data_IF_677955967550
#
_entry.id   IF_677955967550
#
_cell.length_a   1.000
_cell.length_b   1.000
_cell.length_c   1.000
_cell.angle_alpha   90.00
_cell.angle_beta   90.00
_cell.angle_gamma   90.00
#
_symmetry.space_group_name_H-M   'P 1'
#
loop_
_entity.id
_entity.type
_entity.pdbx_description
1 polymer ?
#
# COMPACT_ATOMS: atom_id res chain seq x y z
N UNK A 1 18.75 -1.35 17.70
CA UNK A 1 17.43 -1.08 17.48
C UNK A 1 17.18 -2.06 16.77
N UNK A 2 16.04 -2.84 17.04
CA UNK A 2 15.68 -4.00 16.21
C UNK A 2 14.76 -3.94 15.27
N UNK A 3 14.60 -4.19 13.88
CA UNK A 3 13.98 -4.18 12.81
C UNK A 3 12.47 -5.12 13.41
N UNK A 4 11.44 -4.20 13.33
CA UNK A 4 10.36 -5.37 13.07
C UNK A 4 9.08 -4.83 12.73
N UNK A 5 8.29 -5.87 12.55
CA UNK A 5 7.23 -5.84 11.33
C UNK A 5 6.13 -5.22 11.77
N UNK A 6 5.87 -3.65 11.12
CA UNK A 6 4.58 -3.07 11.37
C UNK A 6 3.63 -3.24 10.19
N UNK A 7 2.31 -3.06 10.49
CA UNK A 7 1.50 -3.09 9.94
C UNK A 7 1.06 -1.32 9.92
N UNK A 8 0.80 -0.93 8.35
CA UNK A 8 0.11 0.48 8.18
C UNK A 8 -0.67 0.18 7.25
N UNK A 9 -1.98 1.11 7.62
CA UNK A 9 -3.11 1.06 6.84
C UNK A 9 -2.95 2.31 6.09
N UNK A 10 -3.62 2.34 5.02
CA UNK A 10 -4.06 4.01 4.49
C UNK A 10 -5.20 4.00 4.36
N UNK A 11 -6.04 4.79 4.68
CA UNK A 11 -8.10 4.98 4.74
C UNK A 11 -7.90 5.33 3.49
N UNK A 12 -8.98 5.27 2.89
CA UNK A 12 -10.06 5.48 1.51
C UNK A 12 -9.46 7.49 1.59
N UNK A 13 -10.02 7.50 2.79
CA UNK A 13 -10.00 9.01 3.02
C UNK A 13 -8.63 9.93 2.21
N UNK A 14 -7.50 8.97 2.40
CA UNK A 14 -5.98 9.14 2.34
C UNK A 14 -5.31 9.21 3.02
N UNK A 15 -5.79 9.47 4.72
CA UNK A 15 -4.96 8.82 5.62
C UNK A 15 -4.11 7.90 6.37
N UNK A 16 -3.40 8.03 6.79
CA UNK A 16 -2.19 6.57 6.83
C UNK A 16 -1.77 6.56 8.69
N UNK A 17 -2.56 5.19 8.58
CA UNK A 17 -1.93 4.75 10.55
C UNK A 17 -0.79 4.22 10.36
N UNK A 18 -0.74 3.87 11.51
CA UNK A 18 0.80 2.83 11.66
C UNK A 18 0.29 1.58 12.99
N UNK A 19 0.66 0.10 13.34
CA UNK A 19 0.02 -0.51 14.40
C UNK A 19 -1.58 -1.02 13.77
N UNK A 20 -1.59 -2.13 15.42
CA UNK A 20 -2.86 -2.33 15.20
C UNK A 20 -2.39 -4.19 14.51
N UNK A 21 -3.50 -4.78 14.57
CA UNK A 21 -3.26 -5.66 13.44
C UNK A 21 -3.96 -5.67 12.01
N UNK A 22 -3.62 -6.47 10.90
CA UNK A 22 -3.85 -6.54 9.40
C UNK A 22 -5.24 -7.17 9.42
N UNK A 23 -5.67 -7.72 10.54
CA UNK A 23 -7.26 -8.81 10.29
C UNK A 23 -8.29 -7.49 11.56
N UNK A 24 -7.43 -6.47 11.98
CA UNK A 24 -8.67 -5.64 12.61
C UNK A 24 -9.91 -4.93 11.19
N UNK A 25 -11.18 -5.25 12.00
CA UNK A 25 -12.29 -4.74 11.12
C UNK A 25 -12.11 -3.32 10.57
N UNK A 26 -11.89 -2.37 11.23
CA UNK A 26 -11.29 -0.87 10.89
C UNK A 26 -10.32 -0.97 10.02
N UNK A 27 -9.44 -1.75 9.45
CA UNK A 27 -8.90 -1.61 8.20
C UNK A 27 -9.50 -2.35 7.27
N UNK A 28 -10.66 -3.00 7.14
CA UNK A 28 -11.49 -3.67 6.49
C UNK A 28 -11.61 -2.95 4.83
N UNK A 29 -12.02 -1.77 4.80
CA UNK A 29 -11.35 -0.60 3.83
C UNK A 29 -10.28 -0.28 3.47
N UNK A 30 -9.65 -0.32 4.46
CA UNK A 30 -8.36 0.33 3.93
C UNK A 30 -7.24 -0.48 3.02
N UNK A 31 -5.87 0.01 2.82
CA UNK A 31 -5.06 -0.55 2.25
C UNK A 31 -3.96 -0.93 3.34
N UNK A 32 -3.61 -2.36 3.61
CA UNK A 32 -3.08 -2.53 4.57
C UNK A 32 -1.41 -2.51 3.80
N UNK A 33 -0.21 -2.64 4.67
CA UNK A 33 0.95 -2.97 4.47
C UNK A 33 2.01 -3.66 5.30
N UNK A 34 2.29 -4.50 5.16
CA UNK A 34 3.12 -5.28 6.34
C UNK A 34 4.88 -4.57 5.97
N UNK A 35 5.41 -3.34 6.93
CA UNK A 35 7.27 -3.14 6.44
C UNK A 35 7.62 -3.46 7.63
N UNK A 36 8.97 -4.11 6.87
CA UNK A 36 10.20 -3.99 8.46
C UNK A 36 10.88 -2.76 8.48
N UNK A 37 10.51 -2.55 9.77
CA UNK A 37 11.24 -1.21 10.16
C UNK A 37 11.36 -1.21 11.58
N UNK A 38 12.60 -0.24 12.06
CA UNK A 38 13.12 0.17 13.12
C UNK A 38 11.98 1.00 13.53
N UNK A 39 11.39 1.98 12.95
CA UNK A 39 10.70 3.04 13.59
C UNK A 39 9.10 3.04 12.59
N UNK A 40 8.15 3.63 13.54
CA UNK A 40 7.07 3.68 12.77
C UNK A 40 6.80 4.55 11.23
N UNK A 41 7.39 5.50 11.67
CA UNK A 41 7.59 6.66 10.67
C UNK A 41 8.53 6.33 9.41
N UNK A 42 9.60 5.47 9.43
CA UNK A 42 10.04 4.78 7.91
C UNK A 42 9.33 3.61 7.56
N UNK A 43 8.31 2.95 8.20
CA UNK A 43 7.07 2.26 8.02
C UNK A 43 6.39 2.65 6.91
N UNK A 44 5.99 4.13 7.46
CA UNK A 44 4.72 4.50 6.72
C UNK A 44 5.97 5.26 5.42
N UNK A 45 6.58 5.65 5.44
CA UNK A 45 7.72 5.92 4.25
C UNK A 45 7.89 5.01 2.92
N UNK A 46 7.95 3.78 3.59
CA UNK A 46 8.33 2.82 2.86
C UNK A 46 7.21 2.12 2.10
N UNK A 47 5.88 2.25 3.09
CA UNK A 47 4.61 1.66 2.47
C UNK A 47 4.15 2.93 1.13
N UNK A 48 4.17 4.00 1.44
CA UNK A 48 3.85 5.40 0.66
C UNK A 48 4.83 4.67 -0.83
N UNK A 49 6.48 4.25 -0.60
CA UNK A 49 7.12 4.73 -1.88
C UNK A 49 6.81 3.78 -2.48
N UNK A 50 5.90 2.31 -1.55
CA UNK A 50 5.40 1.07 -2.18
C UNK A 50 4.51 1.38 -2.81
N UNK A 51 3.35 1.70 -2.34
CA UNK A 51 2.30 2.44 -3.21
C UNK A 51 2.16 3.25 -4.34
N UNK A 52 3.33 3.77 -4.26
CA UNK A 52 3.40 4.75 -5.61
C UNK A 52 3.84 4.33 -6.90
N UNK A 53 4.78 3.10 -6.12
CA UNK A 53 5.70 1.93 -7.49
C UNK A 53 4.34 1.39 -7.72
N UNK A 54 3.40 0.76 -6.94
CA UNK A 54 2.14 -0.14 -7.25
C UNK A 54 1.05 0.28 -8.28
N UNK A 55 0.94 2.20 -8.01
CA UNK A 55 0.12 2.81 -8.69
C UNK A 55 0.51 2.81 -10.20
N UNK A 56 2.32 2.82 -10.24
CA UNK A 56 2.43 3.22 -11.31
C UNK A 56 2.93 2.42 -12.11
N UNK A 57 2.61 1.29 -11.32
CA UNK A 57 2.89 -0.19 -12.31
C UNK A 57 1.41 -0.37 -12.86
N UNK A 58 0.28 -0.37 -11.72
CA UNK A 58 -0.65 -0.31 -12.72
C UNK A 58 -1.33 0.89 -13.15
N UNK A 59 -1.45 1.92 -13.59
CA UNK A 59 -1.05 2.90 -14.64
C UNK A 59 -0.41 2.24 -15.98
N UNK A 60 0.67 1.34 -15.74
CA UNK A 60 1.56 1.42 -16.96
C UNK A 60 0.83 -0.28 -17.77
N UNK A 61 0.39 -1.00 -16.92
CA UNK A 61 -0.05 -2.15 -17.02
C UNK A 61 -1.80 -1.97 -17.76
N UNK A 62 -2.30 -0.95 -17.45
CA UNK A 62 -3.23 -0.52 -17.90
C UNK A 62 -3.60 -0.04 -19.13
N UNK A 63 -2.58 0.57 -19.52
CA UNK A 63 -2.02 1.51 -20.67
C UNK A 63 -2.23 0.33 -21.62
N UNK A 64 -1.15 -0.69 -21.16
CA UNK A 64 -1.15 -1.95 -22.38
C UNK A 64 -2.34 -2.71 -22.51
N UNK A 65 -3.30 -2.85 -21.50
CA UNK A 65 -4.57 -3.89 -21.31
C UNK A 65 -5.73 -2.93 -22.24
N UNK A 66 -5.41 -1.71 -22.34
CA UNK A 66 -6.60 -0.94 -23.40
C UNK A 66 -6.17 -0.72 -25.06
N UNK A 67 -5.31 -1.04 -25.69
CA UNK A 67 -5.24 -1.39 -26.46
C UNK A 67 -5.77 -2.82 -27.49
N UNK A 68 -5.70 -3.74 -26.66
CA UNK A 68 -6.29 -4.92 -27.21
C UNK A 68 -7.19 -5.53 -26.84
N UNK A 69 -8.47 -4.47 -26.67
CA UNK A 69 -9.68 -4.49 -26.56
C UNK A 69 -10.74 -3.85 -28.20
N UNK A 70 -10.17 -3.48 -29.32
CA UNK A 70 -10.78 -2.97 -30.12
C UNK A 70 -10.53 -3.50 -31.56
N UNK A 71 -9.90 -4.33 -31.29
CA UNK A 71 -9.62 -5.02 -32.92
C UNK A 71 -10.18 -6.27 -32.64
N UNK A 72 -11.58 -6.47 -32.88
CA UNK A 72 -12.13 -7.69 -33.50
C UNK A 72 -14.00 -7.42 -34.09
#
# INVERSE_FOLDING_TARGET
MEEKLWTVARFPSGEWTYGGKKTDPAYSECEIYQISAVMPKDAVKKAQAQRRKDVKRAKANEAESTENAQSS
#
